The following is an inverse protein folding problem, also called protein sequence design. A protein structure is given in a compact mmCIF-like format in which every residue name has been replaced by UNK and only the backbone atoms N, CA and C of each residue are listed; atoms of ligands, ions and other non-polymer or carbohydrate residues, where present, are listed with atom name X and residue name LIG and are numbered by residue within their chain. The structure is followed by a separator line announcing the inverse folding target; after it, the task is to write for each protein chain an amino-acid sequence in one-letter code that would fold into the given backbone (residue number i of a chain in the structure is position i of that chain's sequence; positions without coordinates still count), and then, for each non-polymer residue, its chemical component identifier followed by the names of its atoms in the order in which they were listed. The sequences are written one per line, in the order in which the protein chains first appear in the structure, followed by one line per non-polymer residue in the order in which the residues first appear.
data_IF_392726791919
#
_entry.id   IF_392726791919
#
_cell.length_a   1.000
_cell.length_b   1.000
_cell.length_c   1.000
_cell.angle_alpha   90.00
_cell.angle_beta   90.00
_cell.angle_gamma   90.00
#
_symmetry.space_group_name_H-M   'P 1'
#
loop_
_entity.id
_entity.type
_entity.pdbx_description
1 polymer ?
#
# COMPACT_ATOMS: atom_id res chain seq x y z
N UNK A 1 22.29 -8.32 -35.81
CA UNK A 1 22.49 -7.19 -34.70
C UNK A 1 21.29 -6.40 -34.89
N UNK A 2 19.97 -6.61 -34.34
CA UNK A 2 19.04 -5.54 -34.08
C UNK A 2 19.84 -4.59 -33.37
N UNK A 3 20.00 -3.07 -33.62
CA UNK A 3 20.22 -2.07 -32.61
C UNK A 3 18.84 -1.83 -31.62
N UNK A 4 18.49 -2.66 -30.66
CA UNK A 4 17.43 -1.91 -29.55
C UNK A 4 17.59 -0.29 -29.70
N UNK A 5 16.65 -0.23 -30.22
CA UNK A 5 15.27 1.29 -30.35
C UNK A 5 15.56 1.82 -28.98
N UNK A 6 16.00 2.25 -28.40
CA UNK A 6 16.14 3.06 -26.98
C UNK A 6 14.47 3.00 -26.78
N UNK A 7 14.32 2.42 -25.89
CA UNK A 7 12.54 1.75 -25.17
C UNK A 7 12.16 3.43 -24.36
N UNK A 8 12.15 4.25 -25.82
CA UNK A 8 11.79 5.46 -25.47
C UNK A 8 10.38 6.29 -25.30
N UNK A 9 9.64 6.55 -24.48
CA UNK A 9 8.22 7.10 -24.10
C UNK A 9 8.07 8.50 -23.92
N UNK A 10 7.61 9.29 -24.61
CA UNK A 10 7.34 10.44 -24.36
C UNK A 10 5.91 10.66 -24.35
N UNK A 11 5.13 11.01 -22.91
CA UNK A 11 3.94 11.51 -22.59
C UNK A 11 3.60 12.85 -22.64
N UNK A 12 2.94 13.56 -23.37
CA UNK A 12 2.36 15.09 -23.86
C UNK A 12 1.26 15.56 -23.32
N UNK A 13 1.87 16.66 -22.66
CA UNK A 13 0.34 17.43 -22.61
C UNK A 13 -0.37 17.32 -21.24
N UNK A 14 0.42 15.98 -20.59
CA UNK A 14 -0.59 16.00 -19.19
C UNK A 14 -0.86 16.85 -18.10
N UNK A 15 -1.92 16.94 -17.31
CA UNK A 15 -1.75 17.81 -16.09
C UNK A 15 -1.26 16.74 -14.94
N UNK A 16 0.05 16.95 -14.57
CA UNK A 16 0.60 16.73 -13.59
C UNK A 16 0.38 16.57 -12.54
N UNK A 17 0.39 15.99 -11.48
CA UNK A 17 0.22 16.17 -10.15
C UNK A 17 1.49 14.36 -9.90
N UNK A 18 2.38 15.61 -8.98
CA UNK A 18 3.50 14.40 -8.68
C UNK A 18 4.17 14.41 -7.05
N UNK A 19 3.35 14.35 -6.23
CA UNK A 19 1.85 14.26 -6.09
C UNK A 19 1.48 16.23 -5.95
N UNK A 20 2.32 16.99 -6.05
CA UNK A 20 2.49 18.27 -5.85
C UNK A 20 1.82 18.44 -7.50
N UNK A 21 0.94 19.67 -7.53
CA UNK A 21 0.20 20.50 -8.78
C UNK A 21 1.49 20.88 -9.68
N UNK A 22 1.95 20.42 -10.67
CA UNK A 22 2.94 20.82 -11.52
C UNK A 22 2.09 21.21 -12.85
N UNK A 23 1.03 20.96 -12.49
CA UNK A 23 0.06 21.95 -14.31
C UNK A 23 0.55 21.29 -15.06
N UNK A 24 0.60 22.19 -16.28
CA UNK A 24 1.17 20.79 -17.98
C UNK A 24 2.36 20.74 -18.35
N UNK A 25 2.54 19.86 -17.84
CA UNK A 25 4.06 18.68 -17.98
C UNK A 25 4.17 17.87 -19.45
N UNK A 26 5.13 17.56 -20.09
CA UNK A 26 5.65 16.29 -20.80
C UNK A 26 6.24 15.54 -19.69
N UNK A 27 6.49 14.03 -19.89
CA UNK A 27 7.24 13.23 -19.46
C UNK A 27 7.61 12.65 -20.09
N UNK A 28 9.36 12.33 -20.23
CA UNK A 28 10.02 11.45 -20.67
C UNK A 28 10.06 10.51 -19.83
N UNK A 29 10.16 8.99 -20.56
CA UNK A 29 10.87 7.69 -19.79
C UNK A 29 11.46 7.16 -20.92
N UNK A 30 12.58 6.83 -19.97
CA UNK A 30 13.41 5.61 -21.17
C UNK A 30 13.72 4.09 -20.17
N UNK A 31 13.03 3.38 -20.63
CA UNK A 31 12.71 1.96 -20.09
C UNK A 31 11.72 2.12 -18.75
N UNK A 32 12.51 1.77 -17.54
CA UNK A 32 11.27 2.04 -16.47
C UNK A 32 11.82 3.33 -15.61
N UNK A 33 11.87 4.37 -16.17
CA UNK A 33 12.61 5.77 -15.69
C UNK A 33 11.83 6.64 -16.17
N UNK A 34 11.61 7.66 -15.03
CA UNK A 34 11.78 9.31 -15.47
C UNK A 34 12.79 9.82 -15.70
N UNK A 35 12.84 10.52 -17.06
CA UNK A 35 14.21 10.63 -17.38
C UNK A 35 14.22 12.81 -17.81
N UNK A 36 13.06 12.79 -18.07
CA UNK A 36 12.97 14.11 -17.77
C UNK A 36 11.23 14.78 -17.93
N UNK A 37 11.14 15.71 -16.79
CA UNK A 37 9.86 16.63 -17.10
C UNK A 37 9.75 17.84 -17.08
N UNK A 38 9.08 18.04 -17.96
CA UNK A 38 9.35 19.65 -18.67
C UNK A 38 7.88 20.45 -19.42
N UNK A 39 7.45 21.55 -19.59
CA UNK A 39 6.34 21.89 -19.84
C UNK A 39 6.09 21.68 -21.18
N UNK A 40 7.52 21.33 -21.99
CA UNK A 40 7.52 20.86 -23.75
C UNK A 40 8.94 20.09 -23.70
N UNK A 41 8.26 19.22 -24.29
CA UNK A 41 9.35 18.33 -24.36
C UNK A 41 9.42 18.03 -26.44
N UNK A 42 9.89 18.56 -27.01
CA UNK A 42 10.59 18.25 -28.49
C UNK A 42 10.31 16.90 -28.93
N UNK A 43 9.27 15.82 -29.83
CA UNK A 43 9.71 14.42 -30.08
C UNK A 43 10.85 14.25 -30.91
N UNK A 44 10.84 15.33 -32.00
CA UNK A 44 11.92 15.76 -32.59
C UNK A 44 13.49 15.69 -32.29
N UNK A 45 13.43 15.61 -30.77
CA UNK A 45 14.82 15.73 -30.08
C UNK A 45 15.44 14.01 -29.77
N UNK A 46 14.08 13.02 -30.14
CA UNK A 46 14.11 11.84 -29.56
C UNK A 46 13.63 10.82 -30.64
N UNK A 47 14.36 10.87 -31.61
CA UNK A 47 14.05 9.98 -33.26
C UNK A 47 13.49 9.14 -32.73
N UNK A 48 12.50 8.15 -33.00
CA UNK A 48 11.96 6.79 -32.74
C UNK A 48 11.13 6.53 -31.07
N UNK A 49 11.23 7.38 -30.75
CA UNK A 49 10.04 7.91 -29.26
C UNK A 49 8.80 7.58 -29.75
N UNK A 50 8.24 6.95 -28.85
CA UNK A 50 6.52 6.41 -29.03
C UNK A 50 6.02 7.93 -28.65
N UNK A 51 5.27 8.34 -28.80
CA UNK A 51 4.58 9.44 -27.95
C UNK A 51 3.26 9.27 -27.67
N UNK A 52 2.82 9.60 -26.79
CA UNK A 52 1.39 9.04 -26.61
C UNK A 52 0.90 10.78 -25.63
N UNK A 53 -0.04 11.49 -26.45
CA UNK A 53 -0.95 12.61 -26.14
C UNK A 53 -1.74 12.51 -25.00
N UNK A 54 -1.77 12.97 -23.62
CA UNK A 54 -2.32 12.77 -22.64
C UNK A 54 -3.82 13.85 -22.81
N UNK A 55 -3.77 14.75 -23.42
CA UNK A 55 -4.28 16.30 -23.80
C UNK A 55 -5.51 16.37 -22.78
N UNK A 56 -4.43 16.63 -21.86
CA UNK A 56 -4.54 17.64 -20.36
C UNK A 56 -4.96 16.82 -19.40
N UNK A 57 -5.08 15.35 -19.56
CA UNK A 57 -5.91 14.07 -18.81
C UNK A 57 -4.69 14.56 -17.03
N UNK A 58 -5.30 14.09 -16.36
CA UNK A 58 -4.72 14.14 -14.98
C UNK A 58 -3.89 12.75 -15.02
N UNK A 59 -2.64 13.22 -14.92
CA UNK A 59 -1.30 12.27 -14.50
C UNK A 59 -0.86 12.35 -13.30
N UNK A 60 -0.59 11.38 -12.61
CA UNK A 60 -0.35 10.98 -11.30
C UNK A 60 0.96 9.90 -11.22
N UNK A 61 1.14 9.77 -9.94
CA UNK A 61 2.15 8.55 -9.52
C UNK A 61 1.11 7.15 -9.10
N UNK A 62 1.35 6.37 -9.84
CA UNK A 62 0.47 5.07 -9.48
C UNK A 62 0.76 4.46 -8.31
N UNK A 63 -0.66 4.04 -7.68
CA UNK A 63 -0.82 3.60 -5.94
C UNK A 63 -0.19 2.83 -5.54
N UNK A 64 0.73 2.89 -4.36
CA UNK A 64 1.56 1.77 -3.47
C UNK A 64 0.52 1.36 -2.20
N UNK A 65 0.11 0.12 -2.64
CA UNK A 65 -1.26 -0.43 -1.69
C UNK A 65 -0.01 -1.22 -0.47
N UNK A 66 0.07 -0.95 0.57
CA UNK A 66 0.59 -1.39 1.83
C UNK A 66 0.44 -2.51 2.35
N UNK A 67 -0.94 -3.17 2.21
CA UNK A 67 -1.87 -3.71 3.10
C UNK A 67 -2.56 -4.62 2.34
N UNK A 68 -1.97 -5.87 1.84
CA UNK A 68 -2.76 -6.69 0.43
C UNK A 68 -2.18 -8.31 1.27
N UNK A 69 -3.32 -9.16 0.89
CA UNK A 69 -3.19 -10.43 1.07
C UNK A 69 -3.16 -11.18 -0.08
N UNK A 70 -1.34 -11.25 -0.66
CA UNK A 70 -0.98 -11.78 -1.77
C UNK A 70 -1.06 -13.18 -1.97
N UNK A 71 -1.13 -13.77 -1.31
CA UNK A 71 -1.82 -15.02 -0.78
C UNK A 71 -2.70 -15.55 -0.61
N UNK A 72 -3.88 -14.61 -0.76
CA UNK A 72 -5.05 -14.82 -0.35
C UNK A 72 -5.47 -14.48 1.33
N UNK A 73 -6.75 -13.95 2.54
CA UNK A 73 -6.89 -14.36 3.51
C UNK A 73 -8.31 -15.13 3.41
N UNK A 74 -8.84 -14.67 4.63
CA UNK A 74 -9.92 -15.97 5.01
C UNK A 74 -9.76 -17.58 5.36
N UNK A 75 -10.35 -17.95 6.13
CA UNK A 75 -10.00 -19.71 6.77
C UNK A 75 -10.51 -19.31 8.10
N UNK A 76 -11.34 -18.67 8.60
CA UNK A 76 -12.02 -18.41 9.72
C UNK A 76 -12.98 -18.88 10.09
N UNK A 77 -13.61 -19.34 8.93
CA UNK A 77 -14.96 -20.42 9.08
C UNK A 77 -14.69 -21.60 8.40
N UNK A 78 -14.06 -21.80 8.01
CA UNK A 78 -13.29 -23.20 7.61
C UNK A 78 -12.39 -23.22 6.82
N UNK A 79 -11.70 -24.28 5.99
CA UNK A 79 -10.84 -24.21 4.79
C UNK A 79 -11.10 -23.73 3.34
N UNK A 80 -12.78 -23.99 3.43
CA UNK A 80 -13.72 -23.56 2.12
C UNK A 80 -13.89 -21.93 1.64
N UNK A 81 -13.25 -21.37 3.16
CA UNK A 81 -13.75 -19.82 3.05
C UNK A 81 -12.30 -19.16 2.63
N UNK A 82 -11.11 -19.98 2.56
CA UNK A 82 -10.39 -19.26 2.29
C UNK A 82 -9.72 -18.06 0.09
N UNK A 83 -9.60 -17.36 0.54
CA UNK A 83 -9.75 -16.62 -0.81
C UNK A 83 -8.42 -16.98 -1.24
N UNK A 84 -9.01 -16.92 -3.07
CA UNK A 84 -7.57 -17.44 -3.71
C UNK A 84 -6.50 -16.04 -3.87
N UNK A 85 -5.31 -16.17 -4.45
CA UNK A 85 -4.24 -15.90 -4.61
C UNK A 85 -5.12 -14.65 -5.42
N UNK A 86 -3.85 -13.43 -5.15
CA UNK A 86 -4.43 -12.12 -5.77
C UNK A 86 -4.03 -12.26 -7.40
N UNK A 87 -4.64 -12.29 -8.45
CA UNK A 87 -4.37 -12.06 -9.76
C UNK A 87 -3.77 -10.25 -9.84
N UNK A 88 -3.18 -10.32 -10.91
CA UNK A 88 -2.19 -8.91 -11.31
C UNK A 88 -3.42 -8.30 -12.32
N UNK A 89 -4.19 -8.37 -12.64
CA UNK A 89 -5.04 -7.58 -13.31
C UNK A 89 -6.05 -6.90 -12.40
N UNK A 90 -6.75 -7.48 -11.63
CA UNK A 90 -6.95 -6.88 -10.34
C UNK A 90 -6.30 -5.71 -9.70
N UNK A 91 -5.05 -5.90 -9.77
CA UNK A 91 -4.50 -4.93 -8.56
C UNK A 91 -4.42 -3.59 -9.69
N UNK A 92 -3.54 -3.95 -10.95
CA UNK A 92 -3.72 -3.00 -12.31
C UNK A 92 -4.95 -2.14 -12.75
N UNK A 93 -5.66 -2.87 -12.15
CA UNK A 93 -7.19 -1.90 -12.71
C UNK A 93 -7.88 -1.14 -11.51
N UNK A 94 -6.84 -1.13 -10.39
CA UNK A 94 -7.08 -0.49 -9.24
C UNK A 94 -6.37 0.88 -9.20
N UNK A 95 -5.25 0.95 -10.17
CA UNK A 95 -4.68 1.94 -10.01
C UNK A 95 -3.10 1.83 -9.55
N UNK A 96 -2.72 0.12 -8.88
CA UNK A 96 -1.63 -0.30 -8.31
C UNK A 96 -0.77 -0.32 -8.89
N UNK A 97 0.52 -0.22 -8.71
CA UNK A 97 2.01 -0.12 -9.11
C UNK A 97 2.74 -0.56 -8.40
N UNK A 98 2.41 -0.53 -6.94
CA UNK A 98 3.37 -1.54 -5.78
C UNK A 98 2.78 -2.15 -5.26
N UNK A 99 3.09 -2.94 -4.57
CA UNK A 99 2.11 -3.64 -3.27
C UNK A 99 3.10 -4.06 -2.03
N UNK A 100 2.21 -4.66 -0.75
CA UNK A 100 3.35 -5.13 -0.06
C UNK A 100 2.04 -6.04 0.79
N UNK A 101 2.81 -7.33 0.26
CA UNK A 101 2.16 -8.69 0.61
C UNK A 101 2.45 -8.79 1.78
N UNK A 102 1.48 -9.72 3.01
CA UNK A 102 1.40 -10.07 4.43
C UNK A 102 0.02 -11.21 4.57
N UNK A 103 0.63 -11.91 5.79
CA UNK A 103 -0.56 -12.94 5.81
C UNK A 103 -1.65 -12.33 6.92
N UNK A 104 -2.71 -12.62 6.71
CA UNK A 104 -3.81 -12.54 8.01
C UNK A 104 -3.88 -13.27 9.02
N UNK A 105 -4.81 -13.71 9.48
CA UNK A 105 -5.25 -15.09 10.72
C UNK A 105 -4.96 -16.35 10.50
N UNK A 106 -4.77 -16.72 9.21
CA UNK A 106 -4.05 -18.44 8.77
C UNK A 106 -2.72 -17.95 8.37
N UNK A 107 -1.53 -17.86 9.56
CA UNK A 107 0.00 -18.17 9.71
C UNK A 107 0.05 -19.67 9.61
N UNK A 108 -0.99 -21.23 9.78
CA UNK A 108 -0.64 -22.35 10.10
C UNK A 108 -0.88 -22.70 8.29
N UNK A 109 -1.66 -22.57 7.83
CA UNK A 109 -1.75 -23.53 6.70
C UNK A 109 -1.71 -22.18 5.31
N UNK A 110 -0.73 -20.95 5.17
CA UNK A 110 -0.41 -20.09 4.38
C UNK A 110 1.03 -19.75 4.96
N UNK A 111 2.14 -19.77 4.34
CA UNK A 111 3.68 -19.72 4.61
C UNK A 111 4.30 -17.87 4.44
N UNK A 112 5.13 -17.92 4.70
CA UNK A 112 5.59 -17.13 4.63
C UNK A 112 6.64 -17.13 3.09
N UNK A 113 7.14 -18.31 2.99
CA UNK A 113 8.07 -18.62 1.53
C UNK A 113 6.68 -19.17 0.40
N UNK A 114 6.08 -19.59 0.77
CA UNK A 114 4.47 -19.00 -0.54
C UNK A 114 4.10 -17.39 -0.65
N UNK A 115 4.41 -16.69 0.35
CA UNK A 115 4.07 -15.05 -0.30
C UNK A 115 5.30 -14.94 -0.54
N UNK A 116 6.36 -15.34 0.03
CA UNK A 116 7.70 -14.91 -0.72
C UNK A 116 7.69 -15.32 -2.37
N UNK A 117 7.10 -16.35 -2.63
CA UNK A 117 7.28 -17.00 -4.34
C UNK A 117 6.21 -16.13 -4.89
N UNK A 118 5.13 -15.92 -4.30
CA UNK A 118 4.41 -14.71 -4.84
C UNK A 118 4.31 -13.18 -5.46
N UNK A 119 4.90 -12.70 -3.87
CA UNK A 119 5.92 -11.63 -4.01
C UNK A 119 6.67 -11.26 -5.35
N UNK A 120 7.74 -12.36 -5.32
CA UNK A 120 8.45 -12.57 -6.56
C UNK A 120 7.84 -12.34 -8.32
N UNK A 121 6.96 -13.73 -8.06
CA UNK A 121 6.04 -13.32 -8.92
C UNK A 121 5.22 -12.30 -9.79
N UNK A 122 4.56 -11.45 -8.83
CA UNK A 122 4.09 -10.29 -9.27
C UNK A 122 4.90 -9.78 -9.44
N UNK A 123 6.18 -9.39 -9.32
CA UNK A 123 6.92 -8.71 -9.68
C UNK A 123 7.85 -8.89 -11.51
N UNK A 124 7.71 -9.99 -11.48
CA UNK A 124 8.24 -10.93 -12.54
C UNK A 124 7.19 -10.54 -13.25
N UNK A 125 5.86 -10.69 -13.57
CA UNK A 125 4.84 -10.14 -13.79
C UNK A 125 4.45 -8.97 -14.28
N UNK A 126 5.54 -7.93 -13.54
CA UNK A 126 5.55 -6.39 -14.19
C UNK A 126 5.20 -5.37 -13.19
N UNK A 127 4.37 -5.72 -11.86
CA UNK A 127 4.41 -4.42 -10.65
C UNK A 127 5.64 -4.47 -10.08
N UNK A 128 5.92 -3.90 -8.87
CA UNK A 128 7.03 -3.62 -8.03
C UNK A 128 6.29 -4.45 -6.09
N UNK A 129 6.67 -5.05 -6.19
CA UNK A 129 6.62 -6.51 -4.82
C UNK A 129 7.15 -6.23 -3.26
N UNK A 130 6.66 -6.07 -2.45
CA UNK A 130 7.34 -6.34 -1.22
C UNK A 130 6.56 -7.43 -0.17
N UNK A 131 6.80 -7.91 0.95
CA UNK A 131 6.53 -7.81 1.77
C UNK A 131 6.79 -8.18 3.40
N UNK A 132 5.81 -8.42 4.27
CA UNK A 132 6.31 -8.21 5.53
C UNK A 132 6.07 -9.80 6.05
N UNK A 133 7.11 -10.16 7.16
CA UNK A 133 7.50 -11.87 7.62
C UNK A 133 6.53 -11.68 8.54
N UNK A 134 5.98 -12.97 9.43
CA UNK A 134 4.62 -12.87 10.35
C UNK A 134 3.19 -13.21 9.88
N UNK A 135 2.21 -13.11 11.03
CA UNK A 135 0.79 -13.44 10.66
C UNK A 135 0.41 -12.32 12.02
N UNK A 136 -1.05 -12.96 12.38
CA UNK A 136 -1.39 -12.49 13.23
C UNK A 136 -1.10 -12.83 14.32
N UNK A 137 -0.51 -13.99 14.22
CA UNK A 137 0.09 -14.89 15.99
C UNK A 137 1.64 -14.77 16.16
N UNK A 138 1.69 -14.32 17.83
CA UNK A 138 3.41 -14.43 17.87
C UNK A 138 3.50 -15.74 18.70
N UNK A 139 4.66 -16.52 18.62
CA UNK A 139 5.61 -16.28 17.88
C UNK A 139 5.54 -16.26 16.40
N UNK A 140 6.11 -15.17 15.22
CA UNK A 140 5.70 -14.94 14.11
C UNK A 140 6.23 -16.22 13.32
N UNK A 141 5.70 -16.71 12.82
CA UNK A 141 6.46 -17.33 11.51
C UNK A 141 7.41 -16.68 10.65
N UNK A 142 8.73 -17.30 9.90
CA UNK A 142 9.46 -16.61 9.52
C UNK A 142 10.08 -17.59 8.97
N UNK A 143 10.76 -17.11 7.89
CA UNK A 143 11.38 -18.25 6.67
C UNK A 143 12.88 -19.05 7.33
N UNK A 144 13.37 -17.86 8.02
CA UNK A 144 15.20 -17.96 8.25
C UNK A 144 15.22 -18.17 9.80
N UNK A 145 14.38 -18.69 10.62
CA UNK A 145 14.14 -19.08 11.77
C UNK A 145 13.82 -17.52 12.75
N UNK A 146 14.25 -16.22 12.04
CA UNK A 146 13.72 -15.16 13.37
C UNK A 146 13.67 -13.96 12.23
N UNK A 147 12.61 -13.45 12.70
CA UNK A 147 12.20 -11.81 12.32
C UNK A 147 13.72 -10.95 11.45
N UNK A 148 14.54 -10.90 12.43
CA UNK A 148 15.66 -9.79 12.22
C UNK A 148 16.40 -10.34 10.94
N UNK A 149 16.66 -11.74 10.94
CA UNK A 149 17.07 -12.46 9.83
C UNK A 149 16.29 -12.51 8.47
N UNK A 150 15.21 -12.57 8.55
CA UNK A 150 14.24 -12.43 7.28
C UNK A 150 14.65 -10.94 6.56
N UNK A 151 14.23 -10.13 7.85
CA UNK A 151 14.21 -8.75 7.25
C UNK A 151 15.28 -8.17 7.19
N UNK A 152 16.90 -8.67 7.27
CA UNK A 152 17.73 -8.48 6.77
C UNK A 152 18.76 -9.32 5.81
N UNK A 153 18.45 -10.43 5.41
CA UNK A 153 18.76 -11.29 4.99
C UNK A 153 17.55 -11.17 3.47
N UNK A 154 16.52 -11.32 3.04
CA UNK A 154 15.82 -11.47 2.19
C UNK A 154 15.23 -10.33 1.56
N UNK A 155 15.66 -9.68 0.25
CA UNK A 155 15.34 -8.73 -0.31
C UNK A 155 13.82 -8.11 0.00
N UNK A 156 12.91 -8.68 -0.32
CA UNK A 156 11.71 -8.70 -0.48
C UNK A 156 11.07 -8.60 1.12
N UNK A 157 11.67 -8.77 1.97
CA UNK A 157 11.06 -8.31 3.04
C UNK A 157 11.53 -7.30 4.46
N UNK A 158 10.62 -6.41 4.29
CA UNK A 158 10.72 -4.60 4.88
C UNK A 158 10.14 -4.91 6.23
N UNK A 159 9.44 -5.87 6.87
CA UNK A 159 9.69 -5.43 7.97
C UNK A 159 8.30 -6.45 8.92
N UNK A 160 7.53 -6.91 9.61
CA UNK A 160 6.84 -7.67 10.05
C UNK A 160 5.32 -7.38 10.46
N UNK A 161 4.42 -8.60 10.26
CA UNK A 161 3.31 -7.82 11.08
C UNK A 161 2.47 -8.93 12.05
N UNK A 162 2.01 -8.45 13.14
CA UNK A 162 0.99 -9.24 13.81
C UNK A 162 -0.03 -8.70 13.98
N UNK A 163 -1.09 -9.04 14.90
CA UNK A 163 -2.53 -8.74 15.71
C UNK A 163 -2.25 -8.02 16.96
N UNK A 164 -2.56 -7.34 17.76
CA UNK A 164 -2.63 -7.06 18.74
C UNK A 164 -3.87 -7.22 19.59
N UNK A 165 -5.15 -6.79 18.66
CA UNK A 165 -6.16 -6.78 19.68
C UNK A 165 -7.48 -7.57 19.09
N UNK A 166 -7.34 -8.31 18.57
CA UNK A 166 -8.56 -9.19 17.72
C UNK A 166 -8.87 -10.18 17.91
N UNK A 167 -9.99 -10.95 18.35
CA UNK A 167 -10.30 -12.12 18.45
C UNK A 167 -9.75 -13.33 18.14
N UNK A 168 -9.18 -12.79 17.05
CA UNK A 168 -7.95 -13.94 16.38
C UNK A 168 -6.84 -13.40 16.32
N UNK A 169 -6.24 -12.78 17.33
CA UNK A 169 -4.98 -12.69 17.94
C UNK A 169 -4.58 -13.59 18.94
N UNK A 170 -2.63 -14.03 18.89
CA UNK A 170 -2.87 -14.77 19.85
C UNK A 170 -2.81 -14.32 21.40
N UNK A 171 -3.23 -12.72 21.48
CA UNK A 171 -2.90 -12.09 22.70
C UNK A 171 -1.91 -11.24 23.30
N UNK A 172 -1.53 -11.19 22.35
CA UNK A 172 0.15 -11.44 22.70
C UNK A 172 0.87 -10.40 24.22
N UNK A 173 1.31 -10.21 25.03
CA UNK A 173 1.75 -9.17 25.57
C UNK A 173 2.91 -7.75 25.34
N UNK A 174 3.12 -7.46 26.07
CA UNK A 174 4.01 -6.34 25.38
C UNK A 174 5.48 -6.11 25.49
N UNK A 175 6.22 -7.54 26.30
CA UNK A 175 7.24 -8.02 25.85
C UNK A 175 7.72 -8.76 24.67
N UNK A 176 6.76 -9.57 23.92
CA UNK A 176 6.38 -10.18 23.18
C UNK A 176 6.12 -9.22 21.73
N UNK A 177 5.51 -8.13 21.72
CA UNK A 177 5.44 -6.66 20.51
C UNK A 177 6.96 -6.17 20.97
N UNK A 178 7.55 -5.92 21.85
CA UNK A 178 8.43 -4.77 21.76
C UNK A 178 9.53 -6.05 21.45
N UNK A 179 9.58 -7.33 21.89
CA UNK A 179 10.65 -7.86 21.06
C UNK A 179 10.53 -8.26 19.13
N UNK A 180 9.34 -8.44 18.96
CA UNK A 180 9.36 -8.50 17.63
C UNK A 180 9.36 -6.73 16.85
N UNK A 181 9.15 -5.61 17.41
CA UNK A 181 9.36 -4.85 17.07
C UNK A 181 10.90 -4.33 16.89
N UNK A 182 11.63 -4.94 18.20
CA UNK A 182 13.07 -4.62 17.78
C UNK A 182 13.85 -5.43 17.01
N UNK A 183 12.88 -6.95 17.05
CA UNK A 183 13.96 -7.55 15.86
C UNK A 183 13.57 -6.88 14.21
N UNK A 184 12.57 -6.89 14.21
CA UNK A 184 12.20 -5.88 13.02
C UNK A 184 13.14 -4.95 12.36
N UNK A 185 13.04 -3.83 13.28
CA UNK A 185 14.18 -2.70 13.90
C UNK A 185 15.75 -2.68 13.39
N UNK A 186 16.30 -4.25 13.94
CA UNK A 186 17.24 -4.30 14.02
C UNK A 186 17.77 -5.23 12.35
N UNK A 187 16.73 -6.06 12.10
CA UNK A 187 16.49 -6.49 10.60
C UNK A 187 17.01 -5.23 9.58
N UNK A 188 15.89 -4.38 9.94
CA UNK A 188 15.84 -3.39 8.93
C UNK A 188 17.25 -2.29 8.88
N UNK A 189 17.56 -2.20 9.92
CA UNK A 189 19.30 -1.45 9.99
C UNK A 189 20.29 -2.09 9.21
N UNK A 190 20.33 -3.56 9.61
CA UNK A 190 21.34 -4.68 9.13
C UNK A 190 21.42 -4.60 7.35
N UNK A 191 19.82 -4.97 7.12
CA UNK A 191 19.56 -5.05 5.43
C UNK A 191 19.24 -3.57 4.87
N UNK A 192 19.62 -2.41 5.68
CA UNK A 192 19.52 -0.72 4.72
C UNK A 192 17.86 -0.95 4.02
N UNK A 193 16.68 -1.76 5.04
CA UNK A 193 15.25 -1.52 4.83
C UNK A 193 14.46 -0.83 6.54
N UNK A 194 13.60 -0.57 5.79
CA UNK A 194 12.62 0.29 6.83
C UNK A 194 12.80 -0.47 8.17
N UNK A 195 12.27 -1.81 8.25
CA UNK A 195 12.43 -2.54 9.17
C UNK A 195 11.15 -2.27 9.75
N UNK A 196 9.79 -1.89 9.40
CA UNK A 196 8.62 -1.65 10.29
C UNK A 196 7.72 -2.51 10.68
N UNK A 197 6.81 -2.14 11.80
CA UNK A 197 6.23 -3.09 12.47
C UNK A 197 4.62 -2.58 12.30
N UNK A 198 3.86 -3.88 11.55
CA UNK A 198 2.19 -3.34 11.37
C UNK A 198 1.67 -4.02 12.57
N UNK A 199 0.59 -3.33 12.97
CA UNK A 199 -0.46 -4.24 13.75
C UNK A 199 -1.61 -3.86 13.41
N UNK A 200 -2.57 -5.11 13.36
CA UNK A 200 -3.65 -5.07 12.89
C UNK A 200 -4.49 -4.90 14.16
N UNK A 201 -5.24 -3.58 14.06
CA UNK A 201 -5.94 -3.40 15.20
C UNK A 201 -6.96 -4.11 15.02
N UNK A 202 -8.31 -4.39 16.21
CA UNK A 202 -8.75 -4.66 16.26
C UNK A 202 -10.20 -3.42 17.16
N UNK A 203 -11.17 -3.51 18.05
CA UNK A 203 -11.91 -2.91 18.86
C UNK A 203 -11.96 -3.43 20.14
N UNK A 204 -10.91 -3.47 20.65
CA UNK A 204 -10.37 -3.70 21.88
C UNK A 204 -10.51 -2.13 22.80
N UNK A 205 -11.32 -2.51 24.11
CA UNK A 205 -11.51 -1.47 24.48
C UNK A 205 -9.30 -0.72 24.98
N UNK A 206 -8.51 -1.23 24.87
CA UNK A 206 -7.13 -0.83 25.02
C UNK A 206 -6.29 0.07 23.88
N UNK A 207 -7.40 0.02 22.58
CA UNK A 207 -7.12 0.74 21.67
C UNK A 207 -5.55 0.49 21.41
N UNK A 208 -4.98 1.83 21.00
CA UNK A 208 -3.41 1.79 21.32
C UNK A 208 -2.52 2.06 22.04
N UNK A 209 -2.60 1.79 23.15
CA UNK A 209 -2.30 1.77 24.86
C UNK A 209 -1.35 0.59 24.64
N UNK A 210 -1.13 -0.54 24.12
CA UNK A 210 -0.03 -1.69 23.39
C UNK A 210 1.02 -1.26 22.68
N UNK A 211 0.57 -0.15 21.60
CA UNK A 211 1.68 0.31 21.33
C UNK A 211 2.60 1.76 22.00
N UNK A 212 2.20 2.23 22.81
CA UNK A 212 2.69 3.08 23.90
C UNK A 212 3.28 2.52 24.87
N UNK A 213 2.88 1.20 24.87
CA UNK A 213 4.06 -0.02 25.81
C UNK A 213 5.01 -0.03 24.94
N UNK A 214 5.15 -0.52 24.00
CA UNK A 214 6.36 -0.79 23.92
C UNK A 214 7.11 0.27 23.48
N UNK A 215 6.91 1.60 23.09
CA UNK A 215 7.87 2.81 23.27
C UNK A 215 8.39 3.23 24.75
N UNK A 216 7.39 2.44 25.71
CA UNK A 216 7.68 2.88 27.38
C UNK A 216 9.00 1.83 27.37
N UNK A 217 9.11 0.75 26.83
CA UNK A 217 9.98 -0.13 27.18
C UNK A 217 11.07 -0.33 26.13
N UNK A 218 11.30 -0.40 25.42
CA UNK A 218 12.13 -0.22 24.61
C UNK A 218 12.47 0.63 23.27
N UNK A 219 13.92 0.82 22.74
CA UNK A 219 14.16 1.91 22.17
C UNK A 219 13.81 2.24 20.48
N UNK A 220 12.80 1.36 20.12
CA UNK A 220 12.09 1.69 18.59
C UNK A 220 11.55 2.68 18.49
N UNK A 221 11.90 4.11 17.85
CA UNK A 221 11.07 5.07 17.39
C UNK A 221 9.58 4.66 17.27
N UNK A 222 8.60 5.35 17.17
CA UNK A 222 7.20 5.55 16.82
C UNK A 222 6.88 5.51 15.21
N UNK A 223 8.15 5.94 14.54
CA UNK A 223 7.70 6.11 13.34
C UNK A 223 8.02 5.23 12.69
N UNK A 224 8.32 3.38 13.19
CA UNK A 224 8.47 2.61 12.36
C UNK A 224 7.55 1.32 13.24
N UNK A 225 6.13 1.64 14.07
CA UNK A 225 5.12 1.20 14.39
C UNK A 225 4.32 1.90 13.63
N UNK A 226 3.09 0.51 12.97
CA UNK A 226 2.10 1.49 12.12
C UNK A 226 1.02 0.62 12.40
N UNK A 227 0.39 1.35 13.78
CA UNK A 227 -1.29 0.82 13.76
C UNK A 227 -2.15 0.89 12.45
N UNK A 228 -2.78 -0.45 12.00
CA UNK A 228 -3.59 -0.57 10.85
C UNK A 228 -4.95 -1.01 11.09
N UNK A 229 -6.25 -0.75 10.05
CA UNK A 229 -7.55 -0.56 10.52
C UNK A 229 -8.26 0.28 11.56
N UNK A 230 -7.56 1.61 11.50
CA UNK A 230 -7.51 2.42 12.84
C UNK A 230 -9.02 3.31 12.65
N UNK A 231 -9.83 2.77 11.21
CA UNK A 231 -11.15 3.56 10.97
C UNK A 231 -12.21 2.38 11.46
N UNK A 232 -11.45 1.36 11.51
CA UNK A 232 -12.69 0.28 12.34
C UNK A 232 -13.75 0.24 13.36
N UNK A 233 -13.31 1.50 14.42
CA UNK A 233 -14.02 1.38 15.57
C UNK A 233 -13.57 3.42 15.85
N UNK A 234 -14.70 3.89 15.77
CA UNK A 234 -14.74 5.39 16.15
C UNK A 234 -13.75 5.89 17.50
N UNK A 235 -13.70 4.84 18.67
CA UNK A 235 -12.79 5.35 20.01
C UNK A 235 -11.52 4.55 19.37
N UNK A 236 -11.06 4.26 18.71
CA UNK A 236 -9.32 3.44 18.10
C UNK A 236 -9.17 4.59 17.26
N UNK A 237 -10.16 5.42 16.02
CA UNK A 237 -9.98 6.50 15.11
C UNK A 237 -9.41 7.47 15.98
N UNK A 238 -10.42 8.10 16.78
CA UNK A 238 -9.86 9.20 18.11
C UNK A 238 -8.42 8.95 18.82
N UNK A 239 -7.70 7.77 19.05
CA UNK A 239 -6.74 7.27 19.63
C UNK A 239 -5.64 7.22 18.58
N UNK A 240 -5.83 6.86 17.26
CA UNK A 240 -4.78 6.97 16.08
C UNK A 240 -4.62 8.19 15.52
N UNK A 241 -5.94 9.66 15.96
CA UNK A 241 -5.47 10.71 15.85
C UNK A 241 -4.33 11.78 16.87
N UNK A 242 -4.34 11.41 18.10
CA UNK A 242 -3.46 11.43 19.25
C UNK A 242 -2.03 10.99 18.85
N UNK A 243 -2.21 9.27 18.44
CA UNK A 243 -0.61 8.76 18.55
C UNK A 243 -0.31 9.76 16.60
N UNK A 244 -0.46 9.97 15.56
CA UNK A 244 -0.27 10.45 14.44
C UNK A 244 0.38 11.81 15.31
N UNK A 245 -0.37 12.83 16.18
CA UNK A 245 0.24 13.83 16.52
C UNK A 245 1.04 13.64 17.14
N UNK A 246 1.25 12.55 18.22
CA UNK A 246 2.88 12.87 18.40
C UNK A 246 4.40 12.13 17.51
N UNK A 247 3.54 11.95 16.19
CA UNK A 247 4.91 11.62 14.84
C UNK A 247 4.52 10.31 14.64
N UNK A 248 3.70 9.36 15.02
CA UNK A 248 3.51 8.46 14.79
C UNK A 248 2.60 8.29 13.32
N UNK A 249 3.09 6.85 12.34
CA UNK A 249 2.12 6.75 11.17
C UNK A 249 0.93 6.11 12.00
N UNK A 250 -0.06 6.13 10.90
CA UNK A 250 -1.28 5.31 11.20
C UNK A 250 -2.06 5.03 9.47
N UNK A 251 -2.63 4.12 9.72
CA UNK A 251 -3.44 3.80 8.47
C UNK A 251 -4.96 3.11 8.62
N UNK A 252 -5.10 3.74 7.55
CA UNK A 252 -6.49 3.88 7.09
C UNK A 252 -6.86 2.54 6.55
N UNK A 253 -7.94 2.01 6.32
CA UNK A 253 -8.90 1.24 5.29
C UNK A 253 -9.24 1.47 4.77
N UNK A 254 -9.26 1.77 3.25
CA UNK A 254 -10.40 1.89 1.95
C UNK A 254 -11.46 1.03 2.21
N UNK A 255 -11.33 -0.16 2.48
CA UNK A 255 -12.70 -1.16 2.64
C UNK A 255 -13.13 -1.52 3.51
N UNK A 256 -13.19 -0.11 4.51
CA UNK A 256 -13.97 -0.30 5.80
C UNK A 256 -14.88 1.19 5.36
N UNK A 257 -16.09 0.87 5.38
CA UNK A 257 -16.77 1.58 5.00
C UNK A 257 -17.59 2.45 6.67
N UNK A 258 -17.67 1.52 7.54
CA UNK A 258 -18.47 1.77 8.92
C UNK A 258 -17.81 1.43 9.85
N UNK A 259 -17.62 1.93 11.25
CA UNK A 259 -18.13 3.33 11.32
C UNK A 259 -17.67 4.24 10.80
N UNK A 260 -16.58 4.59 10.34
CA UNK A 260 -16.00 5.69 9.80
C UNK A 260 -15.16 5.24 8.55
N UNK A 261 -15.90 6.10 7.70
CA UNK A 261 -15.69 5.83 6.11
C UNK A 261 -14.25 6.40 5.87
N UNK A 262 -13.49 5.73 4.95
CA UNK A 262 -11.83 6.11 4.75
C UNK A 262 -11.93 7.79 4.25
N UNK A 263 -12.37 8.11 3.61
CA UNK A 263 -12.45 9.33 3.16
C UNK A 263 -13.20 10.36 3.84
N UNK A 264 -13.89 10.04 5.33
CA UNK A 264 -14.35 11.12 6.06
C UNK A 264 -13.32 10.96 7.42
N UNK A 265 -12.38 9.60 7.13
CA UNK A 265 -11.78 9.33 8.17
C UNK A 265 -10.23 10.70 8.12
N UNK A 266 -9.84 10.41 6.67
CA UNK A 266 -9.18 11.28 6.48
C UNK A 266 -9.08 12.55 6.47
N UNK A 267 -10.59 13.53 6.11
CA UNK A 267 -10.84 14.85 5.95
C UNK A 267 -11.09 15.06 7.57
N UNK A 268 -11.58 13.82 8.50
CA UNK A 268 -11.59 14.46 9.48
C UNK A 268 -9.92 14.62 10.44
N UNK A 269 -8.82 13.68 9.94
CA UNK A 269 -7.78 14.30 10.41
C UNK A 269 -7.32 15.89 10.10
N UNK A 270 -7.14 15.68 9.16
CA UNK A 270 -6.93 17.31 8.49
C UNK A 270 -7.21 18.03 9.15
N UNK A 271 -8.93 18.46 9.47
CA UNK A 271 -9.25 18.95 10.25
C UNK A 271 -8.80 19.07 11.66
N UNK A 272 -8.56 17.90 11.70
CA UNK A 272 -7.81 18.13 13.11
C UNK A 272 -6.20 18.22 13.42
N UNK A 273 -5.92 18.85 12.62
CA UNK A 273 -4.84 19.48 12.38
C UNK A 273 -3.68 18.08 12.49
N UNK A 274 -3.75 16.66 11.90
CA UNK A 274 -2.84 15.71 11.73
C UNK A 274 -2.11 15.51 10.51
N UNK A 275 -1.09 15.69 10.64
CA UNK A 275 -0.08 15.89 9.71
C UNK A 275 -0.48 14.51 8.39
N UNK A 276 -0.77 15.42 7.12
CA UNK A 276 -0.83 14.47 5.61
C UNK A 276 0.13 13.51 6.02
N UNK A 277 1.57 14.09 6.11
CA UNK A 277 2.33 13.13 5.78
C UNK A 277 2.60 12.06 7.41
N UNK A 278 1.61 11.42 7.91
CA UNK A 278 1.44 10.47 8.88
C UNK A 278 0.44 9.78 8.55
N UNK A 279 -0.65 9.80 7.79
CA UNK A 279 -1.98 9.13 7.34
C UNK A 279 -1.37 8.27 6.10
N UNK A 280 -1.64 6.93 5.91
CA UNK A 280 -0.92 6.33 5.12
C UNK A 280 -2.98 5.74 4.42
N UNK A 281 -3.14 5.45 3.45
CA UNK A 281 -4.24 4.30 2.92
C UNK A 281 -4.01 2.86 2.28
N UNK A 282 -4.47 2.15 2.74
CA UNK A 282 -4.40 0.17 2.43
C UNK A 282 -5.91 -0.13 2.06
N UNK A 283 -5.82 -0.67 1.02
CA UNK A 283 -6.84 -1.38 0.69
C UNK A 283 -7.59 -2.55 1.84
N UNK A 284 -6.71 -3.52 2.30
CA UNK A 284 -6.66 -4.75 2.53
C UNK A 284 -7.24 -5.54 1.60
N UNK A 285 -6.83 -5.44 0.99
CA UNK A 285 -6.97 -6.04 -0.62
C UNK A 285 -7.02 -7.76 -0.58
N UNK A 286 -8.25 -8.27 -0.99
CA UNK A 286 -7.90 -9.89 -0.86
C UNK A 286 -7.86 -10.45 0.02
N UNK A 287 -8.14 -9.67 1.85
CA UNK A 287 -8.51 -10.28 2.61
C UNK A 287 -10.27 -10.13 2.90
N UNK A 288 -10.19 -11.38 4.08
CA UNK A 288 -11.69 -11.67 4.61
C UNK A 288 -12.50 -10.78 5.13
N UNK A 289 -13.47 -10.05 4.70
CA UNK A 289 -14.69 -9.63 5.45
C UNK A 289 -16.01 -10.20 6.11
N UNK A 290 -15.54 -10.60 7.55
CA UNK A 290 -16.35 -11.27 8.07
C UNK A 290 -17.90 -10.43 8.57
N UNK A 291 -18.90 -11.17 7.91
CA UNK A 291 -20.16 -10.25 8.64
C UNK A 291 -20.56 -11.09 10.17
N UNK A 292 -21.26 -10.32 10.65
CA UNK A 292 -21.52 -10.82 12.11
C UNK A 292 -22.96 -10.37 12.45
N UNK A 293 -23.50 -11.42 12.87
CA UNK A 293 -25.03 -10.68 13.56
C UNK A 293 -24.83 -10.09 14.74
N UNK A 294 -26.36 -9.72 16.10
CA UNK A 294 -26.02 -9.17 17.20
C UNK A 294 -25.19 -9.66 18.12
N UNK A 295 -25.35 -10.84 17.76
CA UNK A 295 -24.86 -12.02 18.63
C UNK A 295 -23.59 -12.12 18.98
N UNK A 296 -22.92 -11.95 17.58
CA UNK A 296 -21.42 -12.05 17.36
C UNK A 296 -21.45 -13.41 16.40
N UNK A 297 -22.30 -14.11 15.70
CA UNK A 297 -21.96 -15.21 15.03
C UNK A 297 -22.21 -14.82 13.46
N UNK A 298 -20.89 -15.18 13.20
CA UNK A 298 -20.83 -15.53 11.35
C UNK A 298 -21.72 -15.42 10.56
N UNK A 299 -22.53 -14.56 9.80
CA UNK A 299 -23.51 -14.70 8.51
C UNK A 299 -23.22 -14.70 7.37
N UNK A 300 -21.97 -14.31 7.12
CA UNK A 300 -21.47 -13.66 5.63
C UNK A 300 -19.86 -13.88 5.68
N UNK A 301 -19.24 -13.96 4.46
CA UNK A 301 -17.88 -13.18 4.35
C UNK A 301 -17.84 -12.83 2.86
N UNK A 302 -17.63 -11.75 2.71
CA UNK A 302 -17.15 -11.04 1.79
C UNK A 302 -15.50 -11.09 1.38
N UNK A 303 -15.04 -10.47 0.64
CA UNK A 303 -13.49 -10.64 0.05
C UNK A 303 -13.36 -8.63 -0.58
N UNK A 304 -12.57 -8.07 0.46
CA UNK A 304 -12.03 -6.69 0.01
C UNK A 304 -11.71 -6.76 -1.09
N UNK A 305 -11.84 -5.65 -1.95
CA UNK A 305 -11.66 -5.21 -3.17
C UNK A 305 -10.71 -4.62 -3.06
N UNK A 306 -10.04 -4.00 -4.20
CA UNK A 306 -8.90 -3.21 -4.52
C UNK A 306 -9.72 -1.64 -5.41
N UNK A 307 -10.51 -1.05 -5.72
CA UNK A 307 -11.51 -0.31 -6.21
C UNK A 307 -11.92 0.65 -5.31
N UNK A 308 -11.92 0.65 -3.79
CA UNK A 308 -11.97 1.93 -3.02
C UNK A 308 -10.69 2.62 -2.59
N UNK A 309 -10.36 2.36 -3.19
CA UNK A 309 -8.29 2.91 -3.26
C UNK A 309 -8.43 4.56 -4.00
N UNK A 310 -9.14 4.24 -5.60
CA UNK A 310 -9.67 5.24 -6.10
C UNK A 310 -11.10 6.19 -5.44
N UNK A 311 -11.76 5.10 -4.90
CA UNK A 311 -13.09 5.87 -4.82
C UNK A 311 -12.74 6.66 -3.74
N UNK A 312 -11.78 6.78 -2.57
CA UNK A 312 -11.61 6.89 -1.56
C UNK A 312 -11.28 8.49 -1.80
N UNK A 313 -10.01 8.31 -3.28
CA UNK A 313 -9.41 9.75 -3.30
C UNK A 313 -10.63 10.30 -3.97
N UNK A 314 -11.36 9.77 -4.77
CA UNK A 314 -13.04 10.50 -5.69
C UNK A 314 -13.46 11.18 -4.38
N UNK A 315 -13.87 10.25 -3.18
CA UNK A 315 -14.25 11.42 -2.58
C UNK A 315 -13.84 11.85 -1.74
N UNK A 316 -12.46 12.05 -1.25
CA UNK A 316 -11.93 13.07 -0.49
C UNK A 316 -11.76 14.30 -1.26
N UNK A 317 -11.87 14.05 -2.85
CA UNK A 317 -11.69 15.73 -3.96
C UNK A 317 -13.14 15.91 -4.08
N UNK A 318 -14.20 15.26 -4.18
CA UNK A 318 -16.04 15.52 -4.72
C UNK A 318 -16.36 15.91 -3.56
N UNK A 319 -16.47 14.95 -2.36
CA UNK A 319 -17.15 15.50 -1.47
C UNK A 319 -16.39 16.28 -0.06
N UNK A 320 -15.34 15.79 0.43
CA UNK A 320 -14.56 16.39 1.54
C UNK A 320 -13.54 18.23 0.64
N UNK A 321 -13.80 18.05 -0.22
CA UNK A 321 -13.21 19.49 -1.25
C UNK A 321 -11.93 19.39 -1.06
N UNK A 322 -11.46 18.37 -0.85
CA UNK A 322 -9.68 18.10 -0.59
C UNK A 322 -9.12 18.45 -1.89
N UNK A 323 -7.91 18.62 -1.93
CA UNK A 323 -7.28 19.09 -3.37
C UNK A 323 -6.57 18.14 -3.60
N UNK A 324 -6.63 17.85 -4.76
CA UNK A 324 -6.23 16.68 -5.22
C UNK A 324 -4.72 16.08 -4.80
N UNK A 325 -3.88 16.74 -4.90
CA UNK A 325 -2.68 17.14 -4.16
C UNK A 325 -2.38 15.94 -3.05
N UNK A 326 -3.01 16.61 -2.61
CA UNK A 326 -2.95 16.03 -0.48
C UNK A 326 -3.62 14.59 -1.21
N UNK A 327 -4.99 14.68 -1.57
CA UNK A 327 -5.71 13.49 -2.12
C UNK A 327 -4.58 11.88 -1.93
N UNK A 328 -4.17 12.46 -2.72
CA UNK A 328 -3.29 11.57 -3.18
C UNK A 328 -2.07 10.73 -2.58
N UNK A 329 -1.69 11.94 -1.81
CA UNK A 329 -0.21 11.56 -0.63
C UNK A 329 -0.66 10.58 -0.19
N UNK A 330 -1.65 9.95 0.74
CA UNK A 330 -1.75 8.78 1.25
C UNK A 330 -1.19 7.20 0.62
N UNK A 331 -1.69 7.42 -0.79
CA UNK A 331 -1.34 6.14 -1.50
C UNK A 331 -0.08 6.08 -2.14
N UNK A 332 0.63 7.38 -1.98
CA UNK A 332 1.50 7.76 -3.29
C UNK A 332 3.06 8.27 -2.13
N UNK A 333 3.31 9.32 -1.74
CA UNK A 333 4.20 9.91 -1.00
C UNK A 333 4.11 9.50 0.40
N UNK A 334 2.90 9.29 0.83
CA UNK A 334 3.12 9.41 2.39
C UNK A 334 3.73 7.85 2.53
N UNK A 335 2.68 6.87 2.07
CA UNK A 335 3.25 5.65 1.94
C UNK A 335 4.49 5.15 1.18
N UNK A 336 5.37 5.80 0.37
CA UNK A 336 6.50 5.26 -0.01
C UNK A 336 7.61 6.24 1.19
N UNK A 337 7.30 7.20 1.58
CA UNK A 337 8.28 7.68 2.95
C UNK A 337 8.48 7.09 3.91
N UNK A 338 7.39 6.21 4.36
CA UNK A 338 6.91 5.70 5.35
C UNK A 338 7.93 3.85 5.30
N UNK A 339 7.65 3.41 4.15
CA UNK A 339 8.25 2.46 3.44
C UNK A 339 9.86 2.52 3.35
N UNK A 340 10.55 3.70 2.82
CA UNK A 340 10.91 3.87 2.56
C UNK A 340 12.07 3.58 0.81
N UNK A 341 11.23 3.57 0.17
CA UNK A 341 10.84 3.46 -1.38
C UNK A 341 11.43 4.61 -1.99
N UNK A 342 12.75 4.94 -1.80
CA UNK A 342 13.24 6.12 -2.75
C UNK A 342 12.78 6.73 -4.00
N UNK A 343 12.80 5.26 -5.09
CA UNK A 343 12.44 5.95 -6.05
C UNK A 343 10.66 5.90 -6.77
N UNK A 344 9.70 5.54 -5.77
CA UNK A 344 8.55 5.42 -5.88
C UNK A 344 7.61 6.71 -4.81
N UNK A 345 6.11 6.69 -5.69
CA UNK A 345 5.10 7.78 -5.03
C UNK A 345 5.00 8.79 -5.39
N UNK A 346 6.18 8.89 -6.25
CA UNK A 346 6.05 10.31 -6.90
C UNK A 346 6.67 10.91 -8.67
N UNK A 347 6.30 11.47 -8.94
CA UNK A 347 6.96 11.53 -10.77
C UNK A 347 7.93 12.32 -10.76
N UNK A 348 9.05 11.96 -10.58
CA UNK A 348 10.06 12.70 -10.64
C UNK A 348 11.36 12.21 -11.60
N UNK A 349 12.24 13.10 -11.78
CA UNK A 349 13.56 12.46 -12.49
C UNK A 349 14.20 11.72 -11.68
N UNK A 350 14.64 10.17 -12.56
CA UNK A 350 15.20 8.92 -11.72
C UNK A 350 14.03 8.09 -11.18
N UNK A 351 12.92 8.50 -10.81
CA UNK A 351 12.29 7.56 -9.86
C UNK A 351 11.53 6.54 -11.19
N UNK A 352 10.80 5.40 -11.05
CA UNK A 352 10.34 4.81 -11.54
C UNK A 352 9.44 5.33 -12.34
N UNK A 353 8.65 4.94 -13.75
CA UNK A 353 8.02 5.61 -14.26
C UNK A 353 6.41 4.89 -13.87
N UNK A 354 6.19 4.70 -12.59
CA UNK A 354 4.82 4.57 -12.37
C UNK A 354 3.92 5.54 -12.51
N UNK A 355 3.15 6.09 -13.42
CA UNK A 355 2.18 6.71 -13.96
C UNK A 355 0.86 6.10 -14.14
N UNK A 356 -0.03 6.38 -13.33
CA UNK A 356 -1.43 6.64 -13.31
C UNK A 356 -2.41 7.82 -14.35
N UNK A 357 -2.94 7.64 -15.53
CA UNK A 357 -3.99 8.76 -15.72
C UNK A 357 -5.52 8.36 -15.34
N UNK A 358 -6.18 9.67 -14.58
CA UNK A 358 -7.51 9.53 -14.38
C UNK A 358 -8.10 10.22 -14.97
N UNK A 359 -9.46 9.41 -15.71
CA UNK A 359 -10.17 10.23 -16.24
C UNK A 359 -10.73 11.78 -15.67
N UNK A 360 -11.96 12.28 -16.22
CA UNK A 360 -12.62 13.52 -15.12
C UNK A 360 -13.37 13.09 -14.03
N UNK A 361 -13.60 11.90 -13.48
CA UNK A 361 -14.31 11.47 -12.61
C UNK A 361 -13.37 10.92 -12.09
N UNK A 362 -11.99 10.87 -11.95
CA UNK A 362 -11.12 10.30 -11.57
C UNK A 362 -11.21 9.06 -10.89
N UNK A 363 -11.33 8.14 -12.31
CA UNK A 363 -11.22 6.67 -12.06
C UNK A 363 -10.00 6.69 -12.95
N UNK A 364 -9.61 5.53 -12.64
CA UNK A 364 -8.33 4.71 -13.56
C UNK A 364 -8.61 4.38 -14.87
N UNK A 365 -7.97 5.27 -15.73
CA UNK A 365 -8.26 4.82 -17.30
C UNK A 365 -6.92 4.53 -18.08
N UNK A 366 -6.13 5.00 -17.62
CA UNK A 366 -4.54 3.96 -18.10
C UNK A 366 -3.75 3.94 -17.13
N UNK A 367 -3.08 3.44 -17.12
CA UNK A 367 -1.56 2.72 -15.66
C UNK A 367 0.08 2.22 -16.94
N UNK A 368 0.69 2.86 -16.22
CA UNK A 368 2.20 1.80 -16.23
C UNK A 368 2.67 1.78 -15.49
N UNK A 369 2.97 1.07 -15.22
CA UNK A 369 4.19 0.63 -14.12
C UNK A 369 5.00 0.24 -14.57
N UNK A 370 6.31 0.76 -14.20
CA UNK A 370 8.09 0.73 -14.39
C UNK A 370 8.10 1.17 -16.46
N UNK A 371 7.15 1.83 -16.66
CA UNK A 371 7.39 2.48 -18.24
C UNK A 371 6.16 1.53 -19.06
N UNK A 372 6.21 0.57 -18.33
CA UNK A 372 5.47 -0.67 -19.36
C UNK A 372 3.58 -0.33 -19.26
N UNK A 373 2.55 -0.55 -20.22
CA UNK A 373 1.42 -0.16 -20.21
C UNK A 373 0.82 -1.64 -19.64
N UNK A 374 -0.07 -1.09 -18.82
CA UNK A 374 -0.35 -2.73 -17.57
C UNK A 374 -2.01 -2.38 -17.77
N UNK A 375 -2.63 -0.88 -17.87
CA UNK A 375 -3.73 -0.84 -18.06
C UNK A 375 -3.84 0.49 -19.31
N UNK A 376 -5.18 0.23 -20.05
CA UNK A 376 -5.85 1.13 -21.48
C UNK A 376 -6.70 1.20 -21.06
N UNK A 377 -7.66 1.91 -21.39
CA UNK A 377 -9.22 2.30 -21.37
C UNK A 377 -9.70 1.69 -20.37
N UNK A 378 -9.15 1.85 -18.79
CA UNK A 378 -9.75 1.07 -18.03
C UNK A 378 -9.25 -0.56 -17.53
N UNK A 379 -9.05 -1.32 -18.60
CA UNK A 379 -8.99 -2.59 -18.47
C UNK A 379 -7.61 -2.82 -18.74
N UNK A 380 -6.73 -4.29 -17.75
CA UNK A 380 -6.06 -4.44 -17.73
C UNK A 380 -5.55 -5.02 -19.19
N UNK A 381 -4.47 -4.56 -20.16
CA UNK A 381 -3.69 -5.03 -21.12
C UNK A 381 -2.97 -6.01 -20.97
N UNK A 382 -2.17 -6.58 -19.66
CA UNK A 382 -1.30 -7.32 -18.82
C UNK A 382 -2.15 -8.29 -17.93
N UNK A 383 -1.61 -9.86 -18.24
CA UNK A 383 -2.11 -10.36 -17.54
C UNK A 383 -1.44 -11.49 -16.66
N UNK A 384 -1.53 -11.52 -15.81
CA UNK A 384 -0.80 -12.77 -15.07
C UNK A 384 -0.28 -14.01 -15.77
N UNK A 385 0.29 -14.62 -15.12
CA UNK A 385 0.48 -16.30 -16.07
C UNK A 385 -0.33 -16.98 -16.33
N UNK A 386 -1.05 -17.05 -15.48
CA UNK A 386 -2.86 -18.05 -15.22
C UNK A 386 -4.01 -17.14 -15.38
N UNK A 387 -4.00 -16.53 -15.88
CA UNK A 387 -5.28 -15.27 -16.15
C UNK A 387 -6.06 -15.43 -17.60
#
# INVERSE_FOLDING_TARGET
MNCSILDLTLFQQGHVYAPEDLGRQDILVSGSKIVAIAPSISPEDFPGCECINLDGAIVCPGFIDQHVHLIGGGGEAGPHTRTPEVRLSRLVEAGVTSVVGLLGTDGITRHPESLLAKTRALEFEGISAWMLTGAYSLPSPTITGSIDRDVALIDKVIGVKCAVSDHRSSAPDTPALANMAAQSRVGGLLGRKPGISVFHMGDSPRMLEPLYQILDCCDVPITKLLPTHVNRAEPLFQAALEYARKGGYIDITSSIDEPVAPATAIATALRQNVPLSRITLSSDGNGSQPEFDEYGNLTGIGVAGFESLAETVRQLVKVHAIPLEQALCPLTRTVAEFLALEHKGRLAVGCDADILVLNDALEVHHLWAKGKAVVREQKACVKGTFE
#
